data_IF_401317233064
#
_entry.id   IF_401317233064
#
_cell.length_a   1.000
_cell.length_b   1.000
_cell.length_c   1.000
_cell.angle_alpha   90.00
_cell.angle_beta   90.00
_cell.angle_gamma   90.00
#
_symmetry.space_group_name_H-M   'P 1'
#
loop_
_entity.id
_entity.type
_entity.pdbx_description
1 polymer ?
#
# COMPACT_ATOMS: atom_id res chain seq x y z
N UNK A 1 -37.92 5.46 42.21
CA UNK A 1 -37.22 4.47 41.48
C UNK A 1 -35.76 4.47 42.94
N UNK A 2 -35.62 3.32 42.98
CA UNK A 2 -35.11 2.54 43.58
C UNK A 2 -33.43 2.56 43.93
N UNK A 3 -32.64 2.59 44.99
CA UNK A 3 -31.48 3.54 44.86
C UNK A 3 -29.76 2.55 44.67
N UNK A 4 -29.15 3.79 44.16
CA UNK A 4 -27.65 3.47 43.62
C UNK A 4 -26.51 2.12 44.91
N UNK A 5 -26.31 1.14 43.83
CA UNK A 5 -25.55 0.71 44.92
C UNK A 5 -24.37 0.67 44.57
N UNK A 6 -23.60 1.09 45.47
CA UNK A 6 -21.80 0.98 45.22
C UNK A 6 -20.99 0.00 46.26
N UNK A 7 -20.39 -0.31 45.54
CA UNK A 7 -19.64 -1.67 46.09
C UNK A 7 -17.95 -1.16 45.72
N UNK A 8 -17.46 -0.92 46.65
CA UNK A 8 -15.84 -1.32 47.09
C UNK A 8 -15.76 -2.51 47.77
N UNK A 9 -14.72 -2.97 46.50
CA UNK A 9 -13.61 -4.28 47.42
C UNK A 9 -12.23 -3.59 47.11
N UNK A 10 -11.70 -3.77 48.54
CA UNK A 10 -10.81 -3.97 48.80
C UNK A 10 -10.41 -5.60 48.42
N UNK A 11 -9.28 -5.52 47.71
CA UNK A 11 -8.38 -6.74 47.98
C UNK A 11 -6.98 -6.72 47.90
N UNK A 12 -6.21 -6.41 49.28
CA UNK A 12 -5.06 -6.51 49.68
C UNK A 12 -4.65 -8.01 49.35
N UNK A 13 -3.48 -8.71 49.16
CA UNK A 13 -2.33 -9.47 49.41
C UNK A 13 -1.19 -9.28 49.46
N UNK A 14 -0.82 -9.95 50.60
CA UNK A 14 0.96 -9.30 50.27
C UNK A 14 1.81 -9.94 50.11
N UNK A 15 3.45 -9.30 49.73
CA UNK A 15 4.56 -10.22 49.71
C UNK A 15 4.85 -11.24 50.45
N UNK A 16 5.86 -12.01 49.90
CA UNK A 16 7.13 -12.86 50.25
C UNK A 16 7.34 -13.82 48.64
N UNK A 17 8.35 -14.31 48.64
CA UNK A 17 9.74 -13.74 49.10
C UNK A 17 10.88 -14.08 48.21
N UNK A 18 12.03 -13.48 48.94
CA UNK A 18 13.54 -14.07 48.46
C UNK A 18 13.46 -15.22 47.96
N UNK A 19 14.26 -15.96 46.96
CA UNK A 19 14.53 -17.37 46.60
C UNK A 19 15.75 -17.15 46.10
N UNK A 20 17.09 -17.48 46.39
CA UNK A 20 18.24 -17.00 46.00
C UNK A 20 19.10 -17.69 44.51
N UNK A 21 19.57 -17.08 44.00
CA UNK A 21 20.50 -17.31 42.84
C UNK A 21 21.58 -17.56 43.02
N UNK A 22 21.43 -19.12 42.65
CA UNK A 22 22.47 -20.29 42.33
C UNK A 22 23.08 -19.74 40.91
N UNK A 23 24.47 -19.80 40.70
CA UNK A 23 24.80 -19.79 39.29
C UNK A 23 25.11 -20.58 38.28
N UNK A 24 24.41 -20.82 37.77
CA UNK A 24 24.34 -21.72 36.47
C UNK A 24 25.65 -21.87 35.57
N UNK A 25 26.37 -22.96 35.91
CA UNK A 25 27.76 -23.10 35.22
C UNK A 25 27.18 -23.23 33.39
N UNK A 26 28.17 -22.05 32.68
CA UNK A 26 27.99 -21.93 31.65
C UNK A 26 28.75 -23.62 30.67
N UNK A 27 27.63 -23.92 30.52
CA UNK A 27 27.85 -25.09 29.49
C UNK A 27 27.83 -24.62 28.26
N UNK A 28 29.44 -25.29 27.60
CA UNK A 28 29.39 -24.38 26.06
C UNK A 28 28.05 -25.08 25.30
N UNK A 29 26.89 -23.93 24.74
CA UNK A 29 25.91 -24.20 23.80
C UNK A 29 26.93 -24.81 23.01
N UNK A 30 26.45 -25.97 21.56
CA UNK A 30 26.60 -26.53 20.66
C UNK A 30 26.09 -24.85 19.68
N UNK A 31 27.08 -24.69 18.65
CA UNK A 31 26.93 -24.01 17.80
C UNK A 31 25.81 -24.79 16.81
N UNK A 32 24.76 -24.09 16.91
CA UNK A 32 23.65 -24.28 15.77
C UNK A 32 23.80 -24.36 14.61
N UNK A 33 24.39 -25.26 13.75
CA UNK A 33 24.75 -24.77 12.29
C UNK A 33 22.92 -24.88 11.84
N UNK A 34 22.27 -23.88 12.32
CA UNK A 34 21.25 -23.12 11.42
C UNK A 34 21.54 -22.81 10.24
N UNK A 35 21.82 -24.00 9.19
CA UNK A 35 21.37 -23.75 7.44
C UNK A 35 20.93 -22.99 7.14
N UNK A 36 20.88 -21.33 7.06
CA UNK A 36 20.26 -20.91 6.16
C UNK A 36 19.74 -21.18 4.71
N UNK A 37 18.31 -21.57 5.13
CA UNK A 37 17.92 -21.89 3.70
C UNK A 37 18.00 -20.45 3.04
N UNK A 38 18.68 -20.41 2.37
CA UNK A 38 18.61 -19.05 1.36
C UNK A 38 17.24 -19.87 0.36
N UNK A 39 15.91 -18.93 0.48
CA UNK A 39 14.99 -19.19 0.19
C UNK A 39 15.53 -18.54 -1.40
N UNK A 40 16.12 -18.55 -2.22
CA UNK A 40 15.87 -18.45 -3.61
C UNK A 40 14.64 -18.19 -3.89
N UNK A 41 13.91 -16.85 -3.92
CA UNK A 41 12.87 -16.37 -4.80
C UNK A 41 13.11 -17.13 -6.19
N UNK A 42 11.82 -18.22 -6.26
CA UNK A 42 11.62 -18.87 -7.36
C UNK A 42 11.21 -17.69 -8.41
N UNK A 43 11.79 -17.44 -9.94
CA UNK A 43 11.68 -16.24 -10.49
C UNK A 43 9.83 -16.45 -10.52
N UNK A 44 9.01 -15.58 -9.95
CA UNK A 44 8.01 -15.77 -10.06
C UNK A 44 7.31 -14.72 -11.03
N UNK A 45 6.86 -15.50 -12.16
CA UNK A 45 6.78 -14.60 -13.36
C UNK A 45 5.44 -13.30 -13.46
N UNK A 46 6.15 -12.19 -13.26
CA UNK A 46 5.72 -11.10 -13.46
C UNK A 46 4.19 -11.35 -14.76
N UNK A 47 2.87 -10.99 -14.44
CA UNK A 47 2.05 -11.18 -15.80
C UNK A 47 2.24 -10.43 -16.61
N UNK A 48 2.74 -10.14 -17.95
CA UNK A 48 3.24 -9.64 -18.66
C UNK A 48 2.50 -9.65 -19.78
N UNK A 49 1.32 -8.87 -20.03
CA UNK A 49 0.99 -9.09 -21.33
C UNK A 49 1.61 -8.44 -22.59
N UNK A 50 1.91 -9.01 -23.17
CA UNK A 50 3.00 -8.16 -24.74
C UNK A 50 2.30 -6.35 -24.78
N UNK A 51 3.15 -5.94 -25.54
CA UNK A 51 2.91 -4.55 -25.82
C UNK A 51 1.25 -4.42 -26.22
N UNK A 52 1.02 -3.25 -25.47
CA UNK A 52 -0.56 -2.88 -25.86
C UNK A 52 -0.40 -2.43 -28.21
N UNK A 53 -1.86 -3.18 -28.35
CA UNK A 53 -1.82 -2.88 -29.48
C UNK A 53 -2.69 -1.62 -29.86
N UNK A 54 -2.52 -0.31 -30.26
CA UNK A 54 -3.14 0.89 -29.88
C UNK A 54 -3.90 0.93 -31.35
N UNK A 55 -5.28 1.05 -31.34
CA UNK A 55 -5.95 1.29 -32.51
C UNK A 55 -6.08 2.62 -32.65
N UNK A 56 -6.22 3.83 -34.02
CA UNK A 56 -7.43 4.54 -33.79
C UNK A 56 -8.61 4.49 -34.23
N UNK A 57 -9.37 5.48 -32.81
CA UNK A 57 -10.92 4.90 -33.24
C UNK A 57 -11.27 5.63 -34.63
N UNK A 58 -12.53 4.68 -35.27
CA UNK A 58 -13.19 5.29 -36.25
C UNK A 58 -14.51 5.85 -35.56
N UNK A 59 -14.98 6.95 -36.68
CA UNK A 59 -16.54 7.63 -36.49
C UNK A 59 -18.10 6.76 -35.75
N UNK A 60 -17.74 5.48 -36.48
CA UNK A 60 -18.62 4.53 -35.99
C UNK A 60 -18.12 4.22 -34.57
N UNK A 61 -17.08 3.78 -33.77
CA UNK A 61 -16.52 3.05 -32.73
C UNK A 61 -16.78 4.61 -31.50
N UNK A 62 -16.13 5.58 -32.25
CA UNK A 62 -16.57 7.24 -31.46
C UNK A 62 -18.34 6.93 -31.17
N UNK A 63 -19.35 7.12 -32.09
CA UNK A 63 -20.63 7.32 -32.28
C UNK A 63 -21.60 6.33 -31.11
N UNK A 64 -21.07 5.45 -30.67
CA UNK A 64 -21.70 4.71 -29.81
C UNK A 64 -21.60 5.08 -28.36
N UNK A 65 -20.57 5.71 -27.68
CA UNK A 65 -19.63 6.30 -26.54
C UNK A 65 -19.64 7.36 -26.35
N UNK A 66 -19.21 7.93 -24.87
CA UNK A 66 -19.54 9.55 -24.41
C UNK A 66 -17.85 9.78 -24.74
N UNK A 67 -17.59 10.84 -25.32
CA UNK A 67 -16.27 12.11 -25.34
C UNK A 67 -15.77 12.41 -24.45
N UNK A 68 -14.72 11.88 -23.61
CA UNK A 68 -14.16 12.73 -22.25
C UNK A 68 -14.42 14.01 -22.90
N UNK A 69 -14.80 15.14 -21.72
CA UNK A 69 -14.44 16.68 -22.09
C UNK A 69 -13.28 16.83 -21.10
N UNK A 70 -12.48 17.14 -21.85
CA UNK A 70 -11.12 17.47 -20.92
C UNK A 70 -11.26 19.13 -20.18
N UNK A 71 -11.58 19.43 -18.93
CA UNK A 71 -11.67 20.92 -18.76
C UNK A 71 -10.51 21.30 -19.08
N UNK A 72 -10.06 22.33 -19.64
CA UNK A 72 -9.02 23.00 -19.53
C UNK A 72 -8.87 23.87 -18.38
N UNK A 73 -8.12 23.91 -17.28
CA UNK A 73 -7.81 24.61 -16.11
C UNK A 73 -7.11 25.81 -16.66
N UNK A 74 -8.07 26.87 -17.02
CA UNK A 74 -7.65 28.21 -17.13
C UNK A 74 -6.87 28.76 -16.32
N UNK A 75 -6.01 28.78 -15.81
CA UNK A 75 -5.37 29.36 -14.26
C UNK A 75 -6.25 29.16 -12.88
N UNK A 76 -5.95 28.64 -12.04
CA UNK A 76 -6.63 28.45 -10.72
C UNK A 76 -7.07 29.77 -10.20
N UNK A 77 -6.68 30.73 -10.64
CA UNK A 77 -7.16 32.45 -10.26
C UNK A 77 -7.61 33.34 -11.10
N UNK A 78 -7.97 32.41 -12.08
CA UNK A 78 -9.00 32.93 -12.82
C UNK A 78 -10.40 32.62 -12.65
N UNK A 79 -11.11 32.78 -12.15
CA UNK A 79 -12.22 33.08 -11.68
C UNK A 79 -12.68 33.83 -12.69
N UNK A 80 -13.96 33.14 -13.90
CA UNK A 80 -14.75 33.13 -15.01
C UNK A 80 -14.26 33.13 -15.95
N UNK A 81 -13.07 32.14 -16.63
CA UNK A 81 -12.86 32.00 -17.79
C UNK A 81 -13.52 30.95 -18.75
N UNK A 82 -14.72 30.92 -19.79
CA UNK A 82 -15.24 29.72 -20.14
C UNK A 82 -13.89 28.72 -20.34
N UNK A 83 -14.47 27.48 -19.23
CA UNK A 83 -13.77 26.36 -19.62
C UNK A 83 -13.55 26.35 -21.83
N UNK A 84 -12.81 25.87 -22.02
CA UNK A 84 -12.71 25.90 -23.62
C UNK A 84 -12.94 24.18 -23.72
N UNK A 85 -13.24 23.93 -24.14
CA UNK A 85 -13.03 22.48 -24.76
C UNK A 85 -11.93 22.39 -25.96
N UNK A 86 -11.02 20.85 -25.52
CA UNK A 86 -10.18 20.79 -26.75
C UNK A 86 -10.26 19.68 -27.00
N UNK A 87 -9.21 19.59 -28.18
CA UNK A 87 -9.66 17.85 -29.11
C UNK A 87 -7.98 17.34 -28.75
N UNK A 88 -8.59 16.09 -28.12
CA UNK A 88 -7.04 15.31 -27.62
C UNK A 88 -7.07 14.41 -28.75
N UNK A 89 -5.67 14.07 -28.03
CA UNK A 89 -5.63 12.58 -29.13
C UNK A 89 -5.76 11.39 -28.85
N UNK A 90 -6.59 10.56 -29.34
CA UNK A 90 -7.36 9.38 -28.75
C UNK A 90 -7.24 8.19 -29.15
N UNK A 91 -6.32 7.11 -28.19
CA UNK A 91 -5.99 5.46 -28.93
C UNK A 91 -7.12 5.08 -28.19
N UNK A 92 -7.39 3.88 -28.90
CA UNK A 92 -8.63 2.77 -28.24
C UNK A 92 -7.69 1.41 -28.05
N UNK A 93 -8.26 0.78 -27.05
CA UNK A 93 -7.89 -0.85 -26.98
C UNK A 93 -9.06 -1.72 -26.38
N UNK A 94 -9.21 -2.82 -26.70
CA UNK A 94 -10.47 -3.45 -26.34
C UNK A 94 -9.86 -4.68 -25.43
N UNK A 95 -10.69 -4.63 -23.80
CA UNK A 95 -10.87 -5.67 -23.27
C UNK A 95 -12.11 -6.29 -22.84
N UNK A 96 -12.01 -7.57 -23.18
CA UNK A 96 -13.14 -8.25 -23.69
C UNK A 96 -14.24 -7.25 -24.23
N UNK A 97 -15.42 -7.07 -23.49
CA UNK A 97 -16.46 -6.32 -24.37
C UNK A 97 -16.15 -4.54 -23.73
N UNK A 98 -15.40 -4.08 -23.35
CA UNK A 98 -14.75 -2.95 -22.32
C UNK A 98 -14.20 -2.81 -23.69
N UNK A 99 -14.29 -1.23 -23.53
CA UNK A 99 -12.88 -0.63 -24.83
C UNK A 99 -12.83 0.57 -23.84
N UNK A 100 -11.39 0.34 -23.84
CA UNK A 100 -10.57 1.74 -23.23
C UNK A 100 -10.06 2.69 -23.82
N UNK A 101 -10.44 4.20 -23.66
CA UNK A 101 -9.69 5.51 -24.39
C UNK A 101 -8.63 6.03 -24.02
N UNK A 102 -7.17 6.25 -24.25
CA UNK A 102 -6.65 7.14 -23.63
C UNK A 102 -6.93 8.55 -24.01
N UNK A 103 -7.12 9.63 -23.55
CA UNK A 103 -7.19 10.72 -24.07
C UNK A 103 -6.05 11.82 -23.20
N UNK A 104 -5.13 11.56 -24.23
CA UNK A 104 -4.11 12.78 -23.86
C UNK A 104 -3.97 14.08 -25.02
N UNK A 105 -3.51 14.83 -23.80
CA UNK A 105 -2.83 16.54 -24.59
C UNK A 105 -1.24 16.00 -24.80
N UNK A 106 -0.59 16.06 -25.61
CA UNK A 106 0.64 16.46 -26.10
C UNK A 106 0.83 17.92 -25.73
N UNK A 107 1.00 18.54 -24.44
CA UNK A 107 1.31 20.15 -24.10
C UNK A 107 2.59 20.33 -23.72
N UNK A 108 3.62 20.85 -24.22
CA UNK A 108 5.13 21.07 -23.83
C UNK A 108 5.16 21.85 -22.59
N UNK A 109 3.61 22.41 -21.57
CA UNK A 109 4.14 23.38 -20.65
C UNK A 109 3.55 22.64 -19.50
N UNK A 110 2.06 21.65 -19.72
CA UNK A 110 1.97 20.78 -19.04
C UNK A 110 2.03 19.27 -18.84
N UNK A 111 3.21 18.28 -18.31
CA UNK A 111 3.11 17.61 -17.93
C UNK A 111 1.77 16.23 -18.22
N UNK A 112 1.52 15.70 -19.76
CA UNK A 112 0.49 15.74 -20.34
C UNK A 112 -0.53 15.12 -19.34
N UNK A 113 -1.89 15.90 -19.08
CA UNK A 113 -2.90 15.47 -18.15
C UNK A 113 -3.87 14.72 -19.42
N UNK A 114 -3.85 13.40 -18.77
CA UNK A 114 -4.62 12.82 -19.51
C UNK A 114 -6.13 11.72 -19.06
N UNK A 115 -6.53 11.42 -19.57
CA UNK A 115 -7.95 10.17 -18.69
C UNK A 115 -7.64 8.54 -19.76
N UNK A 116 -8.06 8.09 -18.95
CA UNK A 116 -8.42 7.09 -19.78
C UNK A 116 -10.21 6.49 -19.65
N UNK A 117 -10.58 6.63 -19.83
CA UNK A 117 -12.18 6.35 -20.21
C UNK A 117 -12.24 4.89 -19.95
N UNK A 118 -13.12 3.99 -19.58
CA UNK A 118 -13.36 2.36 -19.65
C UNK A 118 -15.34 2.42 -19.95
N UNK A 119 -15.52 2.21 -21.11
CA UNK A 119 -16.61 2.29 -21.44
C UNK A 119 -17.23 1.02 -22.47
N UNK A 120 -18.59 0.51 -21.73
CA UNK A 120 -19.25 -0.41 -22.77
C UNK A 120 -20.55 -0.13 -23.18
N UNK A 121 -21.28 -0.83 -24.02
CA UNK A 121 -22.78 -0.43 -24.33
C UNK A 121 -23.56 -0.88 -23.40
N UNK A 122 -24.62 0.03 -22.87
CA UNK A 122 -25.39 0.19 -21.93
C UNK A 122 -25.12 0.09 -20.36
N UNK A 123 -23.53 0.63 -20.23
CA UNK A 123 -23.11 0.57 -18.95
C UNK A 123 -22.92 1.84 -18.86
N UNK A 124 -22.53 2.52 -17.34
CA UNK A 124 -22.14 3.66 -17.37
C UNK A 124 -20.78 3.65 -17.98
N UNK A 125 -20.12 4.80 -18.25
CA UNK A 125 -18.74 5.34 -18.07
C UNK A 125 -17.99 5.56 -16.85
N UNK A 126 -16.68 4.79 -16.61
CA UNK A 126 -15.77 5.30 -15.51
C UNK A 126 -14.86 6.15 -16.42
N UNK A 127 -14.44 7.03 -15.68
CA UNK A 127 -13.10 7.81 -16.14
C UNK A 127 -11.95 7.90 -14.94
N UNK A 128 -10.92 7.69 -15.45
CA UNK A 128 -9.73 7.95 -14.51
C UNK A 128 -8.74 9.01 -15.06
N UNK A 129 -8.91 10.03 -14.38
CA UNK A 129 -7.86 11.29 -14.86
C UNK A 129 -6.62 11.42 -13.90
N UNK A 130 -5.67 11.57 -14.74
CA UNK A 130 -4.29 11.95 -13.76
C UNK A 130 -3.25 12.78 -14.52
N UNK A 131 -1.84 12.94 -13.73
CA UNK A 131 -0.83 13.53 -14.50
C UNK A 131 0.82 12.62 -14.04
N UNK A 132 1.24 11.97 -14.99
CA UNK A 132 0.02 11.76 -16.27
C UNK A 132 -1.31 10.15 -15.85
N UNK A 133 -1.91 9.37 -17.00
CA UNK A 133 -2.86 8.17 -16.36
C UNK A 133 -2.17 7.53 -17.58
N UNK A 134 -1.56 6.24 -17.00
CA UNK A 134 -1.13 5.40 -17.97
C UNK A 134 -1.84 3.98 -17.38
N UNK A 135 -1.96 2.90 -18.46
CA UNK A 135 -2.34 1.25 -18.32
C UNK A 135 -1.16 0.80 -18.36
N UNK A 136 -1.21 -0.03 -16.71
CA UNK A 136 -0.14 -0.75 -15.87
C UNK A 136 -0.15 -1.96 -17.38
N UNK A 137 1.31 -2.70 -17.31
CA UNK A 137 1.23 -3.68 -18.67
C UNK A 137 0.45 -5.03 -17.70
N UNK A 138 -0.09 -5.16 -16.50
CA UNK A 138 -1.31 -6.04 -16.06
C UNK A 138 -2.38 -6.44 -16.97
N UNK A 139 -2.75 -5.40 -17.38
CA UNK A 139 -4.01 -5.06 -18.02
C UNK A 139 -4.53 -6.22 -19.25
N UNK A 140 -5.79 -6.69 -19.01
CA UNK A 140 -5.96 -7.78 -19.84
C UNK A 140 -5.67 -9.10 -19.13
N UNK A 141 -4.65 -9.10 -18.00
CA UNK A 141 -4.70 -10.44 -17.66
C UNK A 141 -5.61 -10.62 -16.83
N UNK A 142 -6.03 -12.00 -16.22
CA UNK A 142 -6.76 -12.30 -14.73
C UNK A 142 -6.05 -12.25 -13.78
N UNK A 143 -5.65 -11.52 -12.91
CA UNK A 143 -4.97 -10.94 -11.86
C UNK A 143 -6.07 -11.60 -10.67
N UNK A 144 -6.90 -12.14 -10.58
CA UNK A 144 -8.16 -12.75 -9.74
C UNK A 144 -8.01 -14.34 -9.68
N UNK A 145 -7.88 -14.41 -10.57
CA UNK A 145 -7.92 -16.18 -10.96
C UNK A 145 -9.38 -16.73 -11.43
N UNK A 146 -10.50 -15.50 -11.43
CA UNK A 146 -11.60 -15.62 -11.83
C UNK A 146 -12.24 -15.93 -13.13
N UNK A 147 -11.09 -16.11 -14.13
CA UNK A 147 -11.82 -15.93 -15.68
C UNK A 147 -11.78 -14.44 -16.47
N UNK A 148 -11.96 -13.37 -15.80
CA UNK A 148 -11.73 -12.06 -15.94
C UNK A 148 -10.53 -11.29 -16.17
N UNK A 149 -10.33 -10.40 -16.97
CA UNK A 149 -10.04 -9.78 -17.41
C UNK A 149 -9.66 -8.86 -16.93
N UNK A 150 -8.66 -8.04 -16.08
CA UNK A 150 -8.49 -6.51 -15.28
C UNK A 150 -7.75 -5.67 -16.10
N UNK A 151 -8.23 -4.91 -16.15
CA UNK A 151 -7.86 -3.20 -16.45
C UNK A 151 -7.36 -3.06 -15.11
N UNK A 152 -5.65 -2.25 -15.33
CA UNK A 152 -4.88 -1.49 -13.99
C UNK A 152 -4.66 -0.16 -14.89
N UNK A 153 -5.32 0.75 -13.87
CA UNK A 153 -4.86 2.25 -14.46
C UNK A 153 -4.12 2.78 -13.07
N UNK A 154 -2.72 3.07 -13.37
CA UNK A 154 -1.83 4.28 -12.72
C UNK A 154 -2.12 5.72 -12.90
N UNK A 155 -2.52 6.07 -12.08
CA UNK A 155 -2.58 8.03 -11.97
C UNK A 155 -1.68 8.44 -11.39
N UNK A 156 -0.67 9.40 -11.88
CA UNK A 156 0.31 10.43 -11.45
C UNK A 156 -0.46 11.29 -10.53
N UNK A 157 0.39 11.45 -9.38
CA UNK A 157 0.03 13.17 -8.68
C UNK A 157 1.04 13.64 -8.60
N UNK A 158 1.66 14.04 -9.45
CA UNK A 158 3.44 14.73 -9.64
C UNK A 158 4.14 13.90 -9.11
N UNK A 159 5.27 14.35 -7.96
CA UNK A 159 6.14 13.77 -7.78
C UNK A 159 5.93 12.99 -6.29
N UNK A 160 4.71 12.39 -5.64
CA UNK A 160 5.08 11.92 -4.82
C UNK A 160 4.32 10.50 -4.48
N UNK A 161 4.26 10.02 -5.86
CA UNK A 161 3.23 8.59 -5.97
C UNK A 161 2.24 8.60 -7.12
N UNK A 162 1.85 7.21 -6.53
CA UNK A 162 0.59 6.98 -8.26
C UNK A 162 -0.64 6.44 -7.74
N UNK A 163 -1.58 6.30 -7.60
CA UNK A 163 -3.04 5.94 -7.61
C UNK A 163 -2.79 5.07 -8.73
N UNK A 164 -3.54 3.30 -7.78
CA UNK A 164 -3.86 2.45 -9.07
C UNK A 164 -4.93 1.73 -8.28
N UNK A 165 -5.94 1.92 -9.80
CA UNK A 165 -7.46 1.48 -9.54
C UNK A 165 -7.18 0.32 -10.49
N UNK A 166 -8.11 -0.93 -9.97
CA UNK A 166 -7.95 -1.92 -10.83
C UNK A 166 -9.81 -2.50 -10.98
N UNK A 167 -9.72 -2.79 -12.43
CA UNK A 167 -11.20 -3.20 -12.57
C UNK A 167 -11.43 -4.71 -13.20
N UNK A 168 -12.29 -5.18 -12.32
CA UNK A 168 -13.17 -6.46 -13.28
C UNK A 168 -13.83 -6.20 -14.30
N UNK A 169 -12.86 -6.66 -15.31
CA UNK A 169 -13.78 -6.63 -16.71
C UNK A 169 -14.41 -8.06 -17.25
N UNK A 170 -15.29 -8.33 -16.20
CA UNK A 170 -16.74 -9.68 -16.11
C UNK A 170 -17.40 -9.17 -17.05
N UNK A 171 -18.96 -9.44 -16.59
CA UNK A 171 -20.19 -9.16 -16.96
C UNK A 171 -20.89 -7.77 -16.76
N UNK A 172 -20.23 -7.07 -15.78
CA UNK A 172 -20.46 -5.96 -15.04
C UNK A 172 -19.06 -5.12 -14.86
N UNK A 173 -18.60 -4.03 -15.26
CA UNK A 173 -17.65 -3.58 -14.39
C UNK A 173 -17.40 -3.04 -13.02
N UNK A 174 -16.86 -3.88 -12.51
CA UNK A 174 -16.63 -3.53 -10.73
C UNK A 174 -14.89 -3.20 -10.67
N UNK A 175 -15.01 -1.77 -9.98
CA UNK A 175 -13.57 -1.39 -8.97
C UNK A 175 -13.28 -2.35 -7.91
N UNK A 176 -12.16 -2.83 -8.18
CA UNK A 176 -11.53 -3.96 -6.89
C UNK A 176 -10.93 -3.54 -6.31
N UNK A 177 -9.83 -2.91 -6.13
CA UNK A 177 -8.98 -1.67 -5.97
C UNK A 177 -8.91 -1.09 -6.37
N UNK A 178 -8.72 0.04 -5.05
CA UNK A 178 -8.20 2.19 -5.29
C UNK A 178 -7.11 1.93 -3.96
N UNK A 179 -6.16 1.94 -4.51
CA UNK A 179 -4.50 2.17 -3.55
C UNK A 179 -3.44 3.42 -4.31
N UNK A 180 -2.86 3.94 -2.88
CA UNK A 180 -2.16 4.95 -3.52
C UNK A 180 -0.96 3.93 -2.78
N UNK A 181 0.26 4.19 -3.74
CA UNK A 181 1.56 3.77 -3.88
C UNK A 181 2.62 4.49 -4.36
N UNK A 182 4.02 5.16 -3.18
CA UNK A 182 4.84 5.77 -3.75
C UNK A 182 5.78 5.52 -4.93
N UNK A 183 6.08 4.28 -5.08
CA UNK A 183 6.47 3.71 -6.31
C UNK A 183 5.96 3.02 -7.20
N UNK A 184 6.57 2.65 -8.33
CA UNK A 184 5.75 1.28 -9.36
C UNK A 184 5.89 0.35 -8.53
N UNK A 185 5.27 -0.44 -8.58
CA UNK A 185 4.86 -1.53 -7.76
C UNK A 185 3.84 -2.30 -8.72
N UNK A 186 3.77 -3.71 -8.81
CA UNK A 186 3.74 -4.90 -9.33
C UNK A 186 3.12 -5.87 -8.76
N UNK A 187 2.04 -6.55 -9.74
CA UNK A 187 1.62 -7.76 -8.95
C UNK A 187 2.25 -8.92 -9.09
N UNK A 188 2.46 -9.69 -7.87
CA UNK A 188 3.24 -10.90 -8.03
C UNK A 188 2.27 -11.84 -7.36
N UNK A 189 2.48 -13.22 -7.68
CA UNK A 189 1.91 -14.51 -7.06
C UNK A 189 2.32 -14.66 -5.95
N UNK A 190 2.43 -14.56 -4.90
CA UNK A 190 2.86 -14.49 -4.16
C UNK A 190 2.66 -16.37 -2.99
N UNK A 191 1.81 -17.14 -3.26
CA UNK A 191 1.33 -18.29 -2.89
C UNK A 191 0.78 -19.17 -3.65
N UNK A 192 1.51 -19.39 -5.05
CA UNK A 192 0.98 -20.32 -6.11
C UNK A 192 -0.36 -21.00 -6.55
N UNK A 193 -1.34 -19.41 -6.22
CA UNK A 193 -2.89 -20.01 -6.16
C UNK A 193 -3.13 -19.33 -7.46
N UNK A 194 -2.77 -18.97 -8.37
CA UNK A 194 -2.81 -18.44 -9.67
C UNK A 194 -3.75 -17.16 -9.91
N UNK A 195 -4.03 -16.86 -8.96
CA UNK A 195 -4.39 -15.30 -8.16
C UNK A 195 -2.90 -14.44 -7.84
N UNK A 196 -2.91 -12.95 -8.57
CA UNK A 196 -1.61 -11.85 -8.12
C UNK A 196 -2.19 -11.43 -6.99
N UNK A 197 -1.26 -11.22 -6.01
CA UNK A 197 -0.78 -10.29 -4.81
C UNK A 197 -0.36 -8.78 -5.86
N UNK A 198 -1.38 -7.67 -5.17
CA UNK A 198 -0.68 -6.65 -5.39
C UNK A 198 0.08 -5.89 -4.27
N UNK A 199 1.73 -5.54 -4.33
CA UNK A 199 2.48 -5.51 -3.76
C UNK A 199 2.58 -3.65 -3.86
N UNK A 200 1.83 -2.97 -2.69
CA UNK A 200 1.88 -1.27 -2.72
C UNK A 200 3.38 -0.80 -1.71
N UNK A 201 3.75 -0.20 -2.23
CA UNK A 201 5.17 0.65 -1.90
C UNK A 201 4.59 2.07 -1.06
N UNK A 202 4.55 1.76 0.23
CA UNK A 202 3.84 3.22 1.24
C UNK A 202 4.47 3.69 1.72
N UNK A 203 4.27 5.46 2.01
CA UNK A 203 5.20 6.27 3.19
C UNK A 203 3.61 6.45 3.92
N UNK A 204 4.37 5.99 5.28
CA UNK A 204 3.18 6.62 6.17
C UNK A 204 4.14 7.69 7.25
N UNK A 205 3.09 8.66 7.23
CA UNK A 205 3.72 9.88 8.04
C UNK A 205 3.11 9.89 9.26
N UNK A 206 4.26 10.46 10.09
CA UNK A 206 3.89 10.58 11.75
C UNK A 206 2.89 11.45 11.88
N UNK A 207 2.04 11.48 12.51
CA UNK A 207 1.70 12.53 13.57
C UNK A 207 2.73 13.46 14.78
N UNK A 208 3.77 12.93 15.03
CA UNK A 208 4.88 13.16 15.44
C UNK A 208 6.47 14.12 14.68
N UNK A 209 6.14 14.79 14.92
CA UNK A 209 7.34 16.14 14.08
C UNK A 209 8.02 15.43 13.30
N UNK A 210 8.05 15.60 12.10
CA UNK A 210 8.69 14.77 10.85
C UNK A 210 9.19 13.62 10.90
N UNK A 211 8.30 12.46 11.60
CA UNK A 211 8.90 11.05 11.24
C UNK A 211 7.77 10.77 10.16
N UNK A 212 8.38 9.27 9.49
CA UNK A 212 8.11 9.43 8.52
C UNK A 212 8.29 7.62 8.22
N UNK A 213 7.61 6.67 7.93
CA UNK A 213 8.35 5.18 7.26
C UNK A 213 7.88 5.42 5.96
N UNK A 214 9.42 5.16 5.16
CA UNK A 214 8.61 5.43 3.81
C UNK A 214 9.19 3.98 3.08
N UNK A 215 9.21 3.48 2.45
CA UNK A 215 9.26 2.47 1.90
C UNK A 215 8.65 1.13 2.06
N UNK A 216 8.05 1.44 2.88
CA UNK A 216 7.18 0.19 3.64
C UNK A 216 6.10 -0.27 2.60
N UNK A 217 6.16 -2.24 2.07
CA UNK A 217 6.04 -2.46 1.07
C UNK A 217 4.12 -3.35 2.05
N UNK A 218 3.02 -2.91 1.43
CA UNK A 218 2.01 -3.75 1.87
C UNK A 218 1.54 -4.35 0.97
N UNK A 219 0.68 -5.57 1.24
CA UNK A 219 0.85 -6.60 0.21
C UNK A 219 -0.87 -7.02 0.54
N UNK A 220 -1.60 -6.79 -0.73
CA UNK A 220 -2.80 -7.23 -0.98
C UNK A 220 -3.22 -8.29 -1.54
N UNK A 221 -4.08 -8.77 -1.02
CA UNK A 221 -4.99 -10.06 -1.32
C UNK A 221 -6.26 -9.78 -2.03
N UNK A 222 -6.40 -10.95 -2.91
CA UNK A 222 -8.07 -10.39 -3.57
C UNK A 222 -8.97 -11.32 -3.12
N UNK A 223 -10.00 -10.51 -2.28
CA UNK A 223 -11.24 -11.04 -2.11
C UNK A 223 -12.38 -10.66 -2.77
N UNK A 224 -12.88 -11.89 -3.31
CA UNK A 224 -14.22 -12.40 -4.05
C UNK A 224 -15.58 -10.94 -3.71
N UNK A 225 -15.34 -10.78 -2.61
CA UNK A 225 -16.40 -9.97 -2.13
C UNK A 225 -15.96 -8.18 -2.07
N UNK A 226 -14.98 -8.41 -1.10
CA UNK A 226 -14.44 -6.69 -1.60
C UNK A 226 -13.26 -6.59 -1.98
N UNK A 227 -12.82 -7.08 -2.69
CA UNK A 227 -11.91 -6.59 -4.01
C UNK A 227 -10.31 -6.57 -3.43
N UNK A 228 -9.28 -6.62 -3.49
CA UNK A 228 -8.24 -6.54 -2.94
C UNK A 228 -8.21 -5.91 -1.51
N UNK A 229 -7.81 -6.60 -0.66
CA UNK A 229 -8.11 -6.55 0.77
C UNK A 229 -6.27 -6.08 1.26
N UNK A 230 -5.76 -5.15 2.52
CA UNK A 230 -4.63 -5.70 2.94
C UNK A 230 -4.41 -6.73 3.85
N UNK A 231 -3.31 -7.19 3.42
CA UNK A 231 -3.08 -8.93 4.13
C UNK A 231 -1.59 -9.11 4.62
N UNK A 232 -0.83 -7.68 4.17
CA UNK A 232 0.56 -7.72 4.76
C UNK A 232 0.68 -8.73 5.62
N UNK A 233 0.33 -8.96 7.14
CA UNK A 233 0.93 -10.26 8.12
C UNK A 233 0.38 -11.16 7.95
N UNK A 234 0.21 -11.76 6.55
CA UNK A 234 0.38 -13.10 5.72
C UNK A 234 1.51 -13.03 5.22
N UNK A 235 2.23 -12.05 4.78
CA UNK A 235 3.23 -11.89 3.56
C UNK A 235 4.59 -11.30 4.33
N UNK A 236 4.87 -11.30 5.69
CA UNK A 236 5.68 -10.80 6.50
C UNK A 236 6.77 -10.60 6.04
N UNK A 237 7.41 -11.83 5.23
CA UNK A 237 8.71 -11.82 4.83
C UNK A 237 8.99 -11.19 3.73
N UNK A 238 8.14 -10.40 2.45
CA UNK A 238 8.12 -9.27 2.17
C UNK A 238 8.35 -8.21 3.04
N UNK A 239 8.29 -7.64 3.80
CA UNK A 239 9.13 -7.05 4.95
C UNK A 239 10.12 -7.91 6.04
N UNK A 240 10.35 -8.04 5.66
CA UNK A 240 12.19 -8.73 6.64
C UNK A 240 13.17 -8.05 5.74
N UNK A 241 13.35 -7.44 4.80
CA UNK A 241 14.50 -6.85 4.43
C UNK A 241 13.99 -5.33 5.28
N UNK A 242 13.17 -4.76 5.36
CA UNK A 242 12.75 -3.26 5.93
C UNK A 242 12.72 -3.65 7.48
N UNK A 243 12.30 -4.98 7.83
CA UNK A 243 12.34 -5.03 9.23
C UNK A 243 14.02 -5.11 9.73
N UNK A 244 14.90 -5.76 8.80
CA UNK A 244 16.47 -5.91 9.48
C UNK A 244 17.28 -4.75 8.87
N UNK A 245 16.92 -3.91 8.08
CA UNK A 245 17.26 -2.22 7.71
C UNK A 245 17.10 -1.50 9.33
N UNK A 246 16.03 -1.50 9.78
CA UNK A 246 15.28 -1.27 10.99
C UNK A 246 15.80 -1.50 11.90
N UNK A 247 16.14 -2.62 12.47
CA UNK A 247 16.82 -3.39 13.00
C UNK A 247 18.35 -2.54 13.10
N UNK A 248 19.42 -3.08 12.06
CA UNK A 248 20.62 -2.65 11.84
C UNK A 248 21.06 -1.11 12.03
N UNK A 249 19.83 -0.42 11.53
CA UNK A 249 19.74 1.00 11.48
C UNK A 249 19.62 1.63 13.45
N UNK A 250 18.97 1.01 13.93
CA UNK A 250 18.78 1.33 15.28
C UNK A 250 20.03 1.15 16.22
N UNK A 251 20.78 -0.30 16.02
CA UNK A 251 21.89 -0.91 16.53
C UNK A 251 22.92 -0.07 16.58
N UNK A 252 23.20 0.53 14.81
CA UNK A 252 24.30 1.45 14.74
C UNK A 252 24.21 2.57 15.14
N UNK A 253 22.70 3.45 15.42
CA UNK A 253 22.84 4.47 16.45
C UNK A 253 22.89 4.08 17.74
N UNK A 254 22.63 3.01 18.49
CA UNK A 254 23.20 3.16 19.78
C UNK A 254 24.34 3.24 20.28
N UNK A 255 25.46 2.40 18.87
CA UNK A 255 26.57 1.95 19.08
C UNK A 255 26.87 3.48 18.83
N UNK A 256 27.00 3.99 18.00
CA UNK A 256 27.77 5.67 17.30
C UNK A 256 27.05 6.75 18.66
N UNK A 257 26.15 6.52 19.71
CA UNK A 257 25.48 7.52 20.66
C UNK A 257 25.00 6.31 21.78
N UNK A 258 25.91 6.07 22.81
CA UNK A 258 25.19 5.00 23.88
C UNK A 258 24.92 5.97 24.87
N UNK A 259 24.84 7.27 25.56
CA UNK A 259 24.00 7.98 26.20
C UNK A 259 22.83 8.98 25.73
N UNK A 260 22.64 8.97 24.36
CA UNK A 260 21.79 9.27 24.07
C UNK A 260 20.57 8.86 24.01
N UNK A 261 19.38 9.53 24.29
CA UNK A 261 17.81 8.75 24.05
C UNK A 261 17.59 8.83 23.20
N UNK A 262 17.17 7.55 22.26
CA UNK A 262 17.34 7.06 20.46
C UNK A 262 16.13 7.93 20.38
N UNK A 263 16.31 8.73 19.15
CA UNK A 263 14.79 9.89 18.37
C UNK A 263 14.05 8.61 18.22
N UNK A 264 12.63 9.57 17.86
CA UNK A 264 11.48 8.40 17.68
C UNK A 264 11.80 8.35 16.39
N UNK A 265 12.19 9.14 15.26
CA UNK A 265 12.14 8.56 13.75
C UNK A 265 12.99 7.59 13.81
N UNK A 266 13.85 7.39 14.29
CA UNK A 266 14.91 6.31 14.19
C UNK A 266 13.96 4.70 14.69
N UNK A 267 13.47 4.72 15.36
CA UNK A 267 12.60 3.58 15.46
C UNK A 267 11.48 3.35 14.79
N UNK A 268 11.00 4.01 14.38
CA UNK A 268 9.54 4.80 13.56
C UNK A 268 9.49 3.98 12.71
N UNK A 269 10.51 3.86 11.68
CA UNK A 269 10.01 2.79 10.74
C UNK A 269 10.14 1.12 10.56
N UNK A 270 10.95 0.81 11.50
CA UNK A 270 10.66 -0.07 12.45
C UNK A 270 9.74 -0.98 13.18
N UNK A 271 9.22 -0.22 13.91
CA UNK A 271 7.93 -0.09 14.72
C UNK A 271 6.91 -0.58 13.54
N UNK A 272 6.84 0.61 13.07
CA UNK A 272 5.54 0.29 11.69
C UNK A 272 5.45 -1.00 10.89
N UNK A 273 6.85 -1.42 10.48
CA UNK A 273 6.98 -2.53 9.97
C UNK A 273 6.47 -3.81 10.94
N UNK A 274 6.98 -4.09 11.92
CA UNK A 274 6.62 -4.71 12.97
C UNK A 274 5.01 -5.09 13.31
N UNK A 275 4.44 -3.56 13.23
CA UNK A 275 2.92 -3.65 13.45
C UNK A 275 2.20 -3.89 11.82
N UNK A 276 2.32 -3.46 10.80
CA UNK A 276 1.69 -4.18 9.83
C UNK A 276 1.84 -5.42 9.22
N UNK A 277 3.21 -6.04 10.21
CA UNK A 277 3.00 -7.70 10.03
C UNK A 277 2.40 -8.78 10.98
N UNK A 278 1.63 -7.25 12.10
CA UNK A 278 0.71 -7.86 13.05
C UNK A 278 2.64 -8.34 14.21
N UNK A 279 3.43 -8.44 14.35
CA UNK A 279 4.41 -8.64 15.19
C UNK A 279 4.93 -7.50 16.21
N UNK A 280 2.91 -7.17 16.68
CA UNK A 280 3.08 -6.10 17.50
C UNK A 280 3.65 -6.01 19.08
N UNK A 281 3.92 -7.34 19.83
CA UNK A 281 4.65 -7.11 20.85
C UNK A 281 6.18 -7.26 20.43
N UNK A 282 6.91 -7.64 19.60
CA UNK A 282 8.49 -6.87 18.79
C UNK A 282 8.05 -5.15 18.86
N UNK A 283 7.03 -4.91 18.07
CA UNK A 283 6.82 -3.35 18.17
C UNK A 283 6.94 -2.77 19.43
N UNK A 284 6.13 -3.28 20.50
CA UNK A 284 5.76 -2.46 21.76
C UNK A 284 7.21 -2.65 22.79
N UNK A 285 7.79 -3.84 22.03
CA UNK A 285 9.14 -4.08 23.05
C UNK A 285 10.42 -2.93 22.45
N UNK A 286 10.29 -2.58 21.55
CA UNK A 286 11.33 -1.45 21.14
C UNK A 286 11.02 -0.11 21.48
N UNK A 287 9.49 0.44 21.80
CA UNK A 287 9.30 1.37 22.64
C UNK A 287 9.82 1.07 23.91
N UNK A 288 9.28 0.13 24.88
CA UNK A 288 9.63 0.42 26.33
C UNK A 288 11.18 -0.30 26.38
N UNK A 289 11.74 -0.57 25.62
CA UNK A 289 13.25 -0.46 25.83
C UNK A 289 13.95 1.23 25.52
N UNK A 290 13.59 1.95 24.55
CA UNK A 290 14.05 3.22 24.14
C UNK A 290 13.54 4.29 24.93
N UNK A 291 12.09 4.27 25.95
CA UNK A 291 11.68 5.26 26.50
C UNK A 291 11.08 5.03 27.58
N UNK A 292 10.66 5.72 28.34
CA UNK A 292 10.12 6.16 29.29
C UNK A 292 8.68 5.58 29.44
N UNK A 293 8.05 5.00 30.83
CA UNK A 293 6.75 4.19 30.34
C UNK A 293 5.83 5.56 29.95
N UNK A 294 5.90 6.32 30.37
CA UNK A 294 4.88 7.25 29.95
C UNK A 294 4.86 7.72 28.62
N UNK A 295 6.29 8.22 28.04
CA UNK A 295 6.39 8.16 26.40
C UNK A 295 6.20 7.26 25.75
N UNK A 296 6.68 6.23 26.03
CA UNK A 296 6.45 4.56 24.98
C UNK A 296 4.47 4.64 25.01
N UNK A 297 4.10 4.49 25.92
CA UNK A 297 2.49 4.95 26.02
C UNK A 297 2.06 5.77 25.01
N UNK A 298 2.70 6.94 24.92
CA UNK A 298 1.89 8.37 24.20
C UNK A 298 2.46 7.70 22.60
N UNK A 299 3.49 6.91 22.49
CA UNK A 299 3.88 6.74 21.16
C UNK A 299 3.24 5.77 20.24
N UNK A 300 2.86 4.19 21.57
CA UNK A 300 2.06 2.96 20.83
C UNK A 300 0.52 3.87 20.55
N UNK A 301 -0.04 4.86 21.27
CA UNK A 301 -1.05 5.53 21.04
C UNK A 301 -1.00 6.08 19.62
N UNK A 302 -0.03 6.70 19.53
CA UNK A 302 0.25 8.00 18.00
C UNK A 302 0.61 6.36 17.21
N UNK A 303 1.51 5.97 17.34
CA UNK A 303 1.38 4.68 15.96
C UNK A 303 -0.07 4.04 15.54
N UNK A 304 -0.80 3.93 16.61
CA UNK A 304 -2.14 2.64 16.38
C UNK A 304 -3.37 4.21 15.72
N UNK A 305 -3.05 5.50 15.84
CA UNK A 305 -3.75 6.71 15.52
C UNK A 305 -2.75 6.60 13.84
N UNK A 306 -1.63 6.45 13.30
CA UNK A 306 -1.06 6.96 12.11
C UNK A 306 -1.20 5.92 11.31
N UNK A 307 -1.59 4.69 11.71
CA UNK A 307 -1.16 3.39 11.17
C UNK A 307 -2.68 2.99 10.73
N UNK A 308 -4.11 3.35 11.83
CA UNK A 308 -5.32 3.25 11.76
C UNK A 308 -5.47 1.43 11.36
N UNK A 309 -6.38 1.06 10.08
CA UNK A 309 -6.57 -0.05 9.42
C UNK A 309 -5.74 -1.15 9.04
N UNK A 310 -4.24 -0.43 8.91
CA UNK A 310 -3.48 -1.19 9.03
C UNK A 310 -2.53 -1.96 9.20
N UNK A 311 -2.94 -1.87 10.84
CA UNK A 311 -2.92 -2.87 11.89
C UNK A 311 -3.60 -4.23 11.92
N UNK A 312 -3.40 -5.22 11.64
CA UNK A 312 -4.35 -6.25 11.61
C UNK A 312 -5.03 -6.86 13.35
#
# INVERSE_FOLDING_TARGET
MKPRNTIFLFLCIALAACGGVTPIPVTNTPTSNVATQTITPSPTHAPTVGPFHWETPTPETLAGYPTALMPVETDPFAKNVPVKLQEMSVQQLYIGKYILRNWCKDDEAIKSYCAITISSLGEEQVEVWGFPVLLAAETGTDLTGRGYPNIVTVSGNGNAGAEIRVFEAGNTLREIMDVWSRDFVHFENLNDDQSYEFIANVKIWSQFSYCQAGGIPLVYEYDSEFGYINKTSKYKEVLSPNIQWGIDNLASYKLENPNTEVPLCRVYHLVTAYLVTGQKEQAWNILDENYSPEKAAEYKAGFLSDLGSLVP
#
